data_IF_163391737280
#
_entry.id   IF_163391737280
#
_cell.length_a   1.000
_cell.length_b   1.000
_cell.length_c   1.000
_cell.angle_alpha   90.00
_cell.angle_beta   90.00
_cell.angle_gamma   90.00
#
_symmetry.space_group_name_H-M   'P 1'
#
loop_
_entity.id
_entity.type
_entity.pdbx_description
1 polymer ?
#
# COMPACT_ATOMS: atom_id res chain seq x y z
N UNK A 1 -0.21 12.29 52.82
CA UNK A 1 -0.36 12.91 54.33
C UNK A 1 -1.51 11.76 54.86
N UNK A 2 -1.09 11.13 56.30
CA UNK A 2 -1.55 10.26 57.10
C UNK A 2 -2.35 11.19 58.04
N UNK A 3 -3.62 10.89 58.46
CA UNK A 3 -3.98 11.55 59.48
C UNK A 3 -4.55 10.63 60.53
N UNK A 4 -3.87 10.85 61.67
CA UNK A 4 -3.86 9.83 62.35
C UNK A 4 -5.37 10.16 63.57
N UNK A 5 -6.41 9.28 63.77
CA UNK A 5 -7.76 9.62 64.39
C UNK A 5 -8.27 8.14 65.04
N UNK A 6 -8.22 8.19 66.13
CA UNK A 6 -8.87 7.15 66.90
C UNK A 6 -10.21 6.61 66.09
N UNK A 7 -10.98 7.85 65.61
CA UNK A 7 -11.94 7.45 64.53
C UNK A 7 -11.89 7.70 63.53
N UNK A 8 -11.15 7.29 62.42
CA UNK A 8 -10.72 7.75 61.09
C UNK A 8 -11.55 7.80 60.15
N UNK A 9 -13.18 7.06 59.99
CA UNK A 9 -14.13 6.89 59.45
C UNK A 9 -15.23 8.07 59.85
N UNK A 10 -14.88 8.95 61.31
CA UNK A 10 -15.25 10.26 61.31
C UNK A 10 -15.48 11.30 60.10
N UNK A 11 -16.92 12.12 60.26
CA UNK A 11 -16.73 13.22 59.55
C UNK A 11 -15.77 14.42 59.64
N UNK A 12 -15.04 14.12 60.67
CA UNK A 12 -14.55 15.35 61.03
C UNK A 12 -12.68 14.82 60.56
N UNK A 13 -12.61 13.78 60.78
CA UNK A 13 -11.72 13.26 60.46
C UNK A 13 -11.07 13.41 58.54
N UNK A 14 -12.28 13.06 58.44
CA UNK A 14 -12.41 13.02 56.65
C UNK A 14 -12.45 14.34 56.04
N UNK A 15 -12.53 15.27 56.64
CA UNK A 15 -13.68 16.48 56.42
C UNK A 15 -11.71 17.60 56.36
N UNK A 16 -10.90 17.46 57.48
CA UNK A 16 -9.69 17.70 57.97
C UNK A 16 -8.76 16.68 56.76
N UNK A 17 -8.77 15.42 56.21
CA UNK A 17 -8.09 14.75 55.60
C UNK A 17 -8.38 15.59 54.25
N UNK A 18 -9.63 16.00 53.92
CA UNK A 18 -9.71 16.88 52.62
C UNK A 18 -9.32 18.16 52.41
N UNK A 19 -9.39 18.55 53.53
CA UNK A 19 -8.93 20.16 53.60
C UNK A 19 -7.34 20.16 53.53
N UNK A 20 -6.60 19.17 54.40
CA UNK A 20 -5.10 18.90 53.58
C UNK A 20 -4.87 18.82 52.56
N UNK A 21 -5.48 18.13 51.93
CA UNK A 21 -5.20 17.27 50.63
C UNK A 21 -5.32 18.80 49.44
N UNK A 22 -6.58 19.16 49.78
CA UNK A 22 -6.49 20.70 49.00
C UNK A 22 -5.55 21.69 49.07
N UNK A 23 -5.00 21.99 50.17
CA UNK A 23 -4.26 22.84 50.52
C UNK A 23 -2.67 22.57 50.02
N UNK A 24 -2.33 21.10 50.53
CA UNK A 24 -1.23 20.76 49.90
C UNK A 24 -0.76 20.14 48.43
N UNK A 25 -2.02 19.97 47.93
CA UNK A 25 -1.94 18.89 46.34
C UNK A 25 -1.41 17.59 46.72
N UNK A 26 -1.57 16.80 47.65
CA UNK A 26 -1.18 15.52 47.94
C UNK A 26 -2.30 14.88 48.15
N UNK A 27 -2.41 13.30 48.27
CA UNK A 27 -3.25 12.70 48.66
C UNK A 27 -3.06 12.48 50.21
N UNK A 28 -4.40 12.34 50.84
CA UNK A 28 -4.39 12.55 52.65
C UNK A 28 -5.70 10.93 53.39
N UNK A 29 -4.95 10.41 53.70
CA UNK A 29 -5.80 9.32 54.05
C UNK A 29 -6.26 9.76 55.75
N UNK A 30 -7.14 9.04 55.99
CA UNK A 30 -7.62 8.82 57.88
C UNK A 30 -6.76 7.59 58.19
N UNK A 31 -6.55 7.21 59.03
CA UNK A 31 -5.83 6.26 59.26
C UNK A 31 -6.07 6.34 61.38
N UNK A 32 -5.87 4.61 61.93
CA UNK A 32 -5.80 4.45 63.13
C UNK A 32 -4.61 4.28 63.15
N UNK A 33 -3.23 4.27 63.82
CA UNK A 33 -2.04 3.75 63.93
C UNK A 33 -2.17 2.40 64.98
N UNK A 34 -3.24 2.76 65.47
CA UNK A 34 -2.94 1.59 66.94
C UNK A 34 -3.80 0.06 66.25
N UNK A 35 -4.71 0.25 65.69
CA UNK A 35 -5.10 -0.88 64.67
C UNK A 35 -5.03 -0.96 63.49
N UNK A 36 -4.12 -0.41 62.95
CA UNK A 36 -3.93 -0.53 61.29
C UNK A 36 -3.74 -2.01 61.34
N UNK A 37 -4.18 -2.48 60.19
CA UNK A 37 -3.90 -3.72 59.66
C UNK A 37 -3.06 -3.91 58.56
N UNK A 38 -2.34 -5.32 57.98
CA UNK A 38 -1.34 -5.22 56.77
C UNK A 38 -2.14 -4.44 55.55
N UNK A 39 -3.41 -5.09 55.40
CA UNK A 39 -3.97 -4.22 53.94
C UNK A 39 -4.25 -3.00 53.90
N UNK A 40 -4.51 -1.98 55.15
CA UNK A 40 -4.48 -0.88 55.14
C UNK A 40 -2.86 0.09 55.39
N UNK A 41 -2.10 -0.51 55.49
CA UNK A 41 -0.43 -0.25 55.49
C UNK A 41 -0.54 -0.38 53.57
N UNK A 42 -0.95 -1.59 53.13
CA UNK A 42 -0.54 -1.60 51.94
C UNK A 42 -0.89 -0.84 51.12
N UNK A 43 -2.41 -0.39 51.42
CA UNK A 43 -2.97 0.52 50.58
C UNK A 43 -2.11 1.98 50.85
N UNK A 44 -1.47 2.21 51.98
CA UNK A 44 -1.05 3.65 52.29
C UNK A 44 0.56 3.71 51.41
N UNK A 45 1.01 2.27 51.00
CA UNK A 45 1.93 2.49 50.21
C UNK A 45 1.69 2.47 48.98
N UNK A 46 1.01 1.94 48.33
CA UNK A 46 0.28 2.02 47.00
C UNK A 46 -0.14 3.32 46.68
N UNK A 47 -1.23 4.20 47.68
CA UNK A 47 -1.18 5.85 47.91
C UNK A 47 0.02 6.16 47.70
N UNK A 48 1.12 5.84 48.15
CA UNK A 48 1.95 6.52 48.01
C UNK A 48 3.00 6.17 46.20
N UNK A 49 3.07 5.45 46.31
CA UNK A 49 3.09 5.03 44.60
C UNK A 49 2.82 5.65 43.49
N UNK A 50 1.69 5.80 43.94
CA UNK A 50 0.33 6.69 43.07
C UNK A 50 1.21 8.39 42.97
N UNK A 51 1.63 8.89 44.10
CA UNK A 51 1.76 10.16 43.83
C UNK A 51 3.23 10.58 42.94
N UNK A 52 4.29 9.78 43.15
CA UNK A 52 5.22 9.34 42.11
C UNK A 52 5.22 10.01 40.78
N UNK A 53 6.19 10.79 40.53
CA UNK A 53 6.31 11.26 39.06
C UNK A 53 6.31 10.34 38.01
N UNK A 54 5.59 10.51 36.92
CA UNK A 54 5.44 9.92 35.81
C UNK A 54 6.44 10.65 34.40
N UNK A 55 7.23 10.12 34.51
CA UNK A 55 8.51 10.53 33.96
C UNK A 55 8.81 9.79 32.24
N UNK A 56 8.41 8.45 32.09
CA UNK A 56 7.82 8.23 30.34
C UNK A 56 6.72 7.33 30.15
N UNK A 57 5.90 7.58 28.85
CA UNK A 57 4.54 6.93 28.38
C UNK A 57 4.98 6.32 27.47
N UNK A 58 4.80 5.03 27.34
CA UNK A 58 5.58 4.08 26.15
C UNK A 58 3.75 3.63 25.47
N UNK A 59 3.76 3.95 24.51
CA UNK A 59 2.58 3.62 23.48
C UNK A 59 2.81 1.86 22.44
N UNK A 60 2.07 1.36 22.95
CA UNK A 60 2.35 0.10 21.85
C UNK A 60 0.85 0.21 21.18
N UNK A 61 1.87 0.41 19.68
CA UNK A 61 0.69 0.36 18.37
C UNK A 61 0.64 -0.65 17.73
N UNK A 62 -0.89 -1.21 16.91
CA UNK A 62 -0.50 -2.12 15.81
C UNK A 62 0.82 -1.73 15.00
N UNK A 63 1.59 -2.60 14.47
CA UNK A 63 2.65 -2.45 13.40
C UNK A 63 2.25 -1.64 12.14
N UNK A 64 1.17 -2.15 11.83
CA UNK A 64 0.43 -1.37 10.82
C UNK A 64 0.42 0.09 10.55
N UNK A 65 0.32 0.49 11.94
CA UNK A 65 0.12 2.21 11.80
C UNK A 65 1.36 3.08 11.84
N UNK A 66 2.35 2.59 11.95
CA UNK A 66 3.92 2.70 11.33
C UNK A 66 4.11 3.00 9.88
N UNK A 67 3.49 1.99 9.10
CA UNK A 67 3.18 2.30 7.77
C UNK A 67 2.60 3.07 6.86
N UNK A 68 1.63 4.08 7.69
CA UNK A 68 0.72 4.93 7.61
C UNK A 68 1.24 6.38 7.33
N UNK A 69 0.69 6.93 5.93
CA UNK A 69 1.65 8.50 5.69
C UNK A 69 1.52 9.43 6.87
N UNK A 70 2.91 9.88 6.95
CA UNK A 70 2.80 10.72 8.24
C UNK A 70 1.54 11.92 8.03
N UNK A 71 1.41 12.33 7.13
CA UNK A 71 0.15 13.18 6.73
C UNK A 71 -1.36 12.66 7.14
N UNK A 72 -0.94 11.23 6.91
CA UNK A 72 -2.69 10.50 7.24
C UNK A 72 -3.29 11.22 8.63
N UNK A 73 -4.60 10.85 8.46
CA UNK A 73 -5.88 11.74 9.42
C UNK A 73 -5.54 10.77 10.54
N UNK A 74 -5.29 10.05 10.66
CA UNK A 74 -5.62 9.17 11.25
C UNK A 74 -4.16 8.90 12.48
N UNK A 75 -2.93 8.91 11.45
CA UNK A 75 -1.66 9.07 12.55
C UNK A 75 -1.80 10.33 12.83
N UNK A 76 -1.81 11.14 12.25
CA UNK A 76 -2.16 12.71 13.10
C UNK A 76 -2.84 12.70 14.36
N UNK A 77 -3.91 12.18 14.09
CA UNK A 77 -4.85 12.03 15.48
C UNK A 77 -4.65 11.43 16.49
N UNK A 78 -4.27 10.26 15.90
CA UNK A 78 -3.75 9.57 17.52
C UNK A 78 -2.38 9.77 17.93
N UNK A 79 -1.20 10.88 17.10
CA UNK A 79 -0.30 10.73 17.82
C UNK A 79 -0.06 12.62 18.30
N UNK A 80 -1.02 13.12 18.01
CA UNK A 80 -1.87 14.36 18.82
C UNK A 80 -2.33 14.10 20.12
N UNK A 81 -3.54 13.27 19.86
CA UNK A 81 -4.11 12.87 21.13
C UNK A 81 -2.79 11.88 22.35
N UNK A 82 -2.35 11.45 21.82
CA UNK A 82 -0.89 10.66 22.32
C UNK A 82 -0.02 12.09 23.10
N UNK A 83 0.94 13.16 22.59
CA UNK A 83 1.32 13.99 22.86
C UNK A 83 0.51 14.81 23.77
N UNK A 84 -1.19 15.28 23.57
CA UNK A 84 -1.48 16.12 24.79
C UNK A 84 -1.70 14.80 26.21
N UNK A 85 -1.98 14.19 25.75
CA UNK A 85 -1.80 13.06 27.10
C UNK A 85 -0.59 12.58 27.72
N UNK A 86 0.31 12.57 26.84
CA UNK A 86 2.06 13.06 27.94
C UNK A 86 2.15 14.43 28.53
N UNK A 87 1.48 15.62 28.03
CA UNK A 87 1.80 16.91 28.19
C UNK A 87 0.79 17.11 29.34
N UNK A 88 -0.01 16.61 29.58
CA UNK A 88 -0.89 16.28 30.90
C UNK A 88 -0.63 15.54 32.17
N UNK A 89 0.32 14.55 32.00
CA UNK A 89 1.02 13.32 32.96
C UNK A 89 1.67 14.02 33.73
N UNK A 90 1.68 13.99 35.14
CA UNK A 90 2.31 14.71 36.17
C UNK A 90 2.67 13.43 37.18
N UNK A 91 2.36 12.98 37.79
CA UNK A 91 1.72 11.84 38.35
C UNK A 91 1.32 10.39 38.10
N UNK A 92 1.87 9.37 38.84
CA UNK A 92 1.36 8.00 38.39
C UNK A 92 -0.22 8.02 38.81
N UNK A 93 -1.13 8.80 39.64
CA UNK A 93 -2.37 9.05 40.26
C UNK A 93 -3.34 9.78 38.93
N UNK A 94 -2.59 10.03 38.34
CA UNK A 94 -3.54 10.66 36.83
C UNK A 94 -3.31 10.27 35.41
N UNK A 95 -2.81 8.65 35.38
CA UNK A 95 -2.67 7.95 34.51
C UNK A 95 -4.05 7.74 33.56
N UNK A 96 -5.11 7.32 34.48
CA UNK A 96 -5.98 6.98 34.12
C UNK A 96 -7.28 8.32 33.58
N UNK A 97 -7.11 9.41 34.32
CA UNK A 97 -8.01 10.08 33.78
C UNK A 97 -7.60 10.80 32.84
N UNK A 98 -5.90 10.46 32.35
CA UNK A 98 -5.01 12.09 30.94
C UNK A 98 -5.51 10.70 29.73
N UNK A 99 -5.14 9.24 30.21
CA UNK A 99 -6.17 7.85 29.01
C UNK A 99 -7.15 8.45 28.68
N UNK A 100 -8.14 8.97 29.59
CA UNK A 100 -10.00 8.96 28.79
C UNK A 100 -9.83 10.09 27.44
N UNK A 101 -9.09 10.47 27.43
CA UNK A 101 -9.43 11.45 26.25
C UNK A 101 -8.26 10.99 25.05
N UNK A 102 -7.85 10.09 25.10
CA UNK A 102 -7.33 8.74 23.69
C UNK A 102 -8.55 7.90 23.50
N UNK A 103 -9.37 7.32 24.88
CA UNK A 103 -9.63 6.09 24.72
C UNK A 103 -11.38 6.77 23.75
N UNK A 104 -11.33 8.09 24.19
CA UNK A 104 -12.74 9.12 23.57
C UNK A 104 -12.38 8.94 21.98
N UNK A 105 -11.47 8.63 21.37
CA UNK A 105 -10.93 8.43 20.00
C UNK A 105 -11.73 7.94 19.12
N UNK A 106 -12.32 8.10 18.00
CA UNK A 106 -13.39 7.15 17.50
C UNK A 106 -12.46 5.83 17.00
N UNK A 107 -11.17 6.17 16.49
CA UNK A 107 -9.68 5.69 15.84
C UNK A 107 -9.67 4.17 17.03
N UNK A 108 -9.66 4.43 18.69
CA UNK A 108 -9.34 3.36 19.45
C UNK A 108 -10.34 2.37 19.72
N UNK A 109 -10.60 1.02 19.29
CA UNK A 109 -11.65 0.31 20.26
C UNK A 109 -11.20 0.21 21.88
N UNK A 110 -9.95 -0.33 21.81
CA UNK A 110 -9.38 -0.62 23.96
C UNK A 110 -8.08 0.19 23.69
N UNK A 111 -8.27 0.97 24.89
CA UNK A 111 -6.65 1.14 25.50
C UNK A 111 -6.72 0.49 26.81
N UNK A 112 -5.49 0.10 27.31
CA UNK A 112 -5.43 -0.73 28.73
C UNK A 112 -4.07 -0.29 28.82
N UNK A 113 -3.40 -0.65 30.18
CA UNK A 113 -2.42 0.01 30.36
C UNK A 113 -1.60 -1.61 31.54
N UNK A 114 -0.92 -1.99 30.50
CA UNK A 114 -0.34 -2.97 30.63
C UNK A 114 0.50 -3.17 31.38
N UNK A 115 1.50 -1.98 31.90
CA UNK A 115 2.79 -2.10 32.84
C UNK A 115 2.66 -0.85 33.31
N UNK A 116 2.92 -0.79 34.81
CA UNK A 116 3.29 0.55 35.76
C UNK A 116 5.06 0.44 36.18
N UNK A 117 5.80 0.77 36.03
CA UNK A 117 7.49 1.01 36.44
C UNK A 117 7.05 2.06 37.99
N UNK A 118 6.66 1.88 38.70
CA UNK A 118 6.54 3.17 39.70
C UNK A 118 8.37 3.54 39.86
N UNK A 119 9.22 2.53 40.11
CA UNK A 119 10.77 3.03 39.98
C UNK A 119 11.38 3.56 39.33
N UNK A 120 10.74 3.49 38.30
CA UNK A 120 11.42 4.58 36.61
C UNK A 120 10.29 5.56 36.88
N UNK A 121 9.26 5.58 36.68
CA UNK A 121 7.78 6.63 36.51
C UNK A 121 7.63 6.18 34.99
N UNK A 122 8.02 4.67 34.61
CA UNK A 122 7.41 4.41 33.37
C UNK A 122 5.93 3.57 33.17
N UNK A 123 4.96 4.59 32.37
CA UNK A 123 3.79 3.36 32.20
C UNK A 123 3.72 2.97 30.84
N UNK A 124 3.49 1.80 30.32
CA UNK A 124 3.28 1.53 29.42
C UNK A 124 1.76 1.06 29.21
N UNK A 125 1.22 1.46 27.70
CA UNK A 125 -0.14 1.76 27.35
C UNK A 125 -0.40 1.13 26.05
N UNK A 126 -1.23 -0.17 25.76
CA UNK A 126 -1.51 -0.53 24.67
C UNK A 126 -2.80 -0.57 24.04
N UNK A 127 -2.52 0.36 22.74
CA UNK A 127 -3.94 0.79 22.37
C UNK A 127 -4.21 -0.28 20.92
N UNK A 128 -5.74 -0.88 21.49
CA UNK A 128 -6.32 -1.50 20.29
C UNK A 128 -7.19 -0.67 19.35
N UNK A 129 -6.99 -1.07 18.07
CA UNK A 129 -7.74 -0.05 16.99
C UNK A 129 -8.73 -1.20 16.59
N UNK A 130 -9.60 -0.72 15.63
CA UNK A 130 -10.66 -1.86 15.37
C UNK A 130 -9.91 -2.48 13.72
N UNK A 131 -10.00 -3.42 14.12
CA UNK A 131 -9.83 -4.23 12.70
C UNK A 131 -10.35 -3.80 11.33
N UNK A 132 -11.67 -3.45 11.47
CA UNK A 132 -12.12 -2.82 10.14
C UNK A 132 -11.25 -1.60 9.72
N UNK A 133 -10.46 -0.96 10.36
CA UNK A 133 -10.15 0.71 9.71
C UNK A 133 -8.72 0.05 9.65
N UNK A 134 -8.26 -0.91 9.59
CA UNK A 134 -6.93 -1.53 9.14
C UNK A 134 -7.09 -1.92 7.54
N UNK A 135 -8.60 -2.81 7.25
CA UNK A 135 -8.70 -3.14 6.12
C UNK A 135 -9.48 -1.51 4.87
N UNK A 136 -10.40 -1.01 5.84
CA UNK A 136 -10.43 0.24 5.42
C UNK A 136 -9.36 0.95 4.67
N UNK A 137 -7.92 1.27 5.44
CA UNK A 137 -7.21 2.19 5.41
C UNK A 137 -6.18 1.16 3.94
N UNK A 138 -6.24 0.16 3.84
CA UNK A 138 -5.48 -0.93 2.87
C UNK A 138 -5.85 -0.62 1.84
N UNK A 139 -7.37 -0.82 1.71
CA UNK A 139 -8.14 -0.49 0.32
C UNK A 139 -7.97 0.49 0.23
N UNK A 140 -8.05 1.88 0.44
CA UNK A 140 -7.74 3.33 0.24
C UNK A 140 -6.14 3.52 -0.33
N UNK A 141 -5.26 2.70 0.38
CA UNK A 141 -3.86 2.77 -0.47
C UNK A 141 -3.67 1.85 -1.38
N UNK A 142 -4.47 0.35 -1.72
CA UNK A 142 -4.32 -0.11 -2.30
C UNK A 142 -5.04 -0.21 -3.91
N UNK A 143 -6.48 0.67 -3.77
CA UNK A 143 -7.69 1.09 -4.85
C UNK A 143 -8.04 -0.40 -4.71
N UNK A 144 -7.97 -1.78 -3.88
CA UNK A 144 -8.62 -3.14 -3.83
C UNK A 144 -9.19 -2.55 -2.67
N UNK A 145 -10.86 -3.45 -3.00
CA UNK A 145 -11.86 -4.21 -2.33
C UNK A 145 -11.35 -4.51 -0.92
N UNK A 146 -11.25 -4.75 -0.09
CA UNK A 146 -10.79 -5.42 0.77
C UNK A 146 -11.25 -5.27 2.31
N UNK A 147 -11.93 -5.94 2.60
CA UNK A 147 -13.45 -6.08 3.69
C UNK A 147 -12.64 -7.27 5.32
N UNK A 148 -11.87 -7.79 4.89
CA UNK A 148 -11.26 -8.83 5.89
C UNK A 148 -10.24 -9.89 5.65
N UNK A 149 -9.87 -10.51 6.29
CA UNK A 149 -8.67 -11.45 6.06
C UNK A 149 -8.97 -12.67 4.87
N UNK A 150 -10.23 -13.32 4.86
CA UNK A 150 -10.33 -13.70 3.71
C UNK A 150 -9.95 -13.15 2.29
N UNK A 151 -10.53 -11.57 1.66
CA UNK A 151 -10.29 -10.88 0.66
C UNK A 151 -8.89 -11.25 0.59
N UNK A 152 -7.93 -11.09 1.52
CA UNK A 152 -6.68 -10.47 1.41
C UNK A 152 -5.97 -11.24 1.36
N UNK A 153 -6.43 -12.91 1.58
CA UNK A 153 -5.39 -14.15 0.86
C UNK A 153 -5.75 -14.33 -0.86
N UNK A 154 -7.36 -14.20 -0.19
CA UNK A 154 -7.40 -14.45 -1.71
C UNK A 154 -6.71 -13.54 -2.65
N UNK A 155 -6.68 -12.10 -2.80
CA UNK A 155 -5.94 -11.10 -3.56
C UNK A 155 -4.29 -11.36 -3.37
N UNK A 156 -3.76 -11.46 -2.56
CA UNK A 156 -2.59 -12.36 -1.71
C UNK A 156 -2.23 -13.21 -2.98
N UNK A 157 -3.10 -14.19 -3.29
CA UNK A 157 -2.51 -15.73 -3.69
C UNK A 157 -2.98 -14.77 -5.83
N UNK A 158 -3.99 -14.52 -5.61
CA UNK A 158 -3.83 -13.55 -7.19
C UNK A 158 -2.64 -12.83 -7.68
N UNK A 159 -2.12 -11.82 -6.70
CA UNK A 159 -0.98 -10.82 -7.13
C UNK A 159 0.00 -12.13 -7.35
N UNK A 160 0.36 -12.79 -6.21
CA UNK A 160 1.13 -13.75 -6.44
C UNK A 160 1.26 -14.52 -7.37
N UNK A 161 0.11 -15.21 -8.26
CA UNK A 161 0.14 -16.04 -9.47
C UNK A 161 0.42 -14.84 -10.88
N UNK A 162 -0.17 -13.63 -10.80
CA UNK A 162 -0.13 -12.65 -11.91
C UNK A 162 1.56 -12.50 -11.28
N UNK A 163 2.27 -11.98 -10.22
CA UNK A 163 3.35 -11.48 -10.55
C UNK A 163 4.58 -12.53 -11.46
N UNK A 164 4.24 -13.74 -10.85
CA UNK A 164 4.93 -15.07 -11.16
C UNK A 164 5.21 -15.13 -13.13
N UNK A 165 3.63 -14.77 -13.69
CA UNK A 165 3.06 -14.36 -14.88
C UNK A 165 3.79 -13.28 -15.52
N UNK A 166 4.16 -12.36 -14.86
CA UNK A 166 4.24 -10.97 -15.18
C UNK A 166 6.17 -11.06 -15.04
N UNK A 167 6.50 -11.66 -14.33
CA UNK A 167 8.18 -11.98 -13.83
C UNK A 167 8.96 -12.48 -15.35
N UNK A 168 7.80 -13.35 -16.20
CA UNK A 168 8.31 -13.39 -17.05
C UNK A 168 8.49 -13.09 -18.57
N UNK A 169 7.59 -12.35 -18.40
CA UNK A 169 7.15 -11.23 -19.43
C UNK A 169 8.09 -9.95 -19.18
N UNK A 170 8.57 -9.88 -17.99
CA UNK A 170 9.33 -8.26 -17.46
C UNK A 170 10.40 -7.88 -17.78
N UNK A 171 11.13 -9.07 -18.28
CA UNK A 171 12.83 -8.46 -18.76
C UNK A 171 12.45 -8.47 -20.17
N UNK A 172 11.39 -9.20 -21.01
CA UNK A 172 11.63 -8.97 -22.34
C UNK A 172 10.67 -7.70 -22.82
N UNK A 173 9.55 -7.22 -21.67
CA UNK A 173 9.28 -5.87 -22.41
C UNK A 173 10.77 -4.63 -21.39
N UNK A 174 11.33 -5.11 -20.73
CA UNK A 174 12.49 -3.77 -20.70
C UNK A 174 13.36 -3.92 -21.83
N UNK A 175 13.86 -5.49 -22.55
CA UNK A 175 14.41 -5.45 -23.70
C UNK A 175 13.43 -4.38 -24.95
N UNK A 176 12.31 -4.95 -25.46
CA UNK A 176 11.63 -4.13 -26.32
C UNK A 176 11.60 -2.57 -25.70
N UNK A 177 11.78 -1.57 -24.57
CA UNK A 177 11.43 -0.44 -24.11
C UNK A 177 12.91 0.01 -24.88
N UNK A 178 13.96 -0.69 -24.59
CA UNK A 178 15.46 -0.89 -24.86
C UNK A 178 16.31 -0.60 -26.34
N UNK A 179 15.05 -1.54 -26.96
CA UNK A 179 15.81 -1.71 -28.56
C UNK A 179 14.86 -2.04 -29.18
N UNK A 180 13.42 -1.98 -29.10
CA UNK A 180 12.52 -2.57 -29.72
C UNK A 180 11.98 -3.91 -29.77
N UNK A 181 12.87 -4.62 -29.82
CA UNK A 181 12.01 -5.85 -29.57
C UNK A 181 13.02 -7.08 -28.54
N UNK A 182 12.14 -7.90 -27.78
CA UNK A 182 12.28 -8.56 -26.48
C UNK A 182 11.57 -10.16 -26.74
N UNK A 183 12.34 -11.38 -26.40
CA UNK A 183 11.77 -12.21 -26.21
C UNK A 183 11.62 -12.97 -24.47
N UNK A 184 10.37 -13.26 -24.50
CA UNK A 184 10.49 -14.72 -23.40
C UNK A 184 10.49 -15.49 -23.86
N UNK A 185 11.53 -16.27 -23.14
CA UNK A 185 12.30 -17.51 -23.75
C UNK A 185 11.07 -18.78 -22.65
N UNK A 186 10.92 -19.88 -22.81
CA UNK A 186 10.29 -20.90 -22.57
C UNK A 186 10.61 -21.10 -21.04
N UNK A 187 9.31 -21.68 -20.56
CA UNK A 187 9.40 -22.60 -19.34
C UNK A 187 10.09 -23.86 -19.60
N UNK A 188 10.78 -24.48 -18.27
CA UNK A 188 11.15 -26.03 -18.55
C UNK A 188 9.70 -27.13 -18.66
N UNK A 189 8.67 -26.56 -18.57
CA UNK A 189 6.97 -27.26 -18.64
C UNK A 189 6.89 -27.31 -20.20
N UNK A 190 7.40 -25.55 -20.65
CA UNK A 190 6.89 -25.62 -22.17
C UNK A 190 8.16 -26.60 -23.07
N UNK A 191 9.51 -27.25 -22.54
CA UNK A 191 10.22 -27.67 -23.50
C UNK A 191 9.45 -29.00 -24.24
N UNK A 192 9.50 -29.38 -25.04
CA UNK A 192 9.26 -30.80 -25.39
C UNK A 192 10.55 -31.25 -26.05
N UNK A 193 11.07 -33.04 -25.83
CA UNK A 193 11.94 -33.53 -26.27
C UNK A 193 11.57 -34.83 -26.78
N UNK A 194 11.53 -35.11 -28.32
CA UNK A 194 11.59 -35.76 -28.86
C UNK A 194 12.57 -37.49 -28.61
N UNK A 195 11.50 -38.44 -29.05
CA UNK A 195 12.05 -39.87 -28.66
C UNK A 195 13.59 -39.93 -29.46
N UNK A 196 15.00 -40.45 -28.76
CA UNK A 196 16.43 -40.14 -29.05
C UNK A 196 16.45 -40.99 -30.56
N UNK A 197 17.76 -40.66 -31.41
CA UNK A 197 17.27 -41.51 -32.83
C UNK A 197 18.66 -41.57 -32.60
N UNK A 198 18.96 -43.32 -32.83
CA UNK A 198 20.58 -43.13 -33.60
C UNK A 198 20.55 -43.04 -35.07
N UNK A 199 21.76 -41.98 -35.35
CA UNK A 199 22.26 -41.49 -36.78
C UNK A 199 23.29 -42.08 -36.77
N UNK A 200 23.39 -42.47 -38.18
CA UNK A 200 25.24 -42.90 -38.73
C UNK A 200 25.55 -41.56 -39.31
N UNK A 201 26.54 -41.53 -39.04
CA UNK A 201 27.59 -40.09 -39.34
C UNK A 201 28.55 -40.69 -39.90
N UNK A 202 28.69 -41.10 -41.24
CA UNK A 202 29.97 -42.07 -41.91
C UNK A 202 30.59 -43.27 -41.47
N UNK A 203 31.61 -43.26 -40.88
CA UNK A 203 32.07 -44.72 -39.91
C UNK A 203 31.73 -44.70 -38.64
N UNK A 204 30.85 -43.98 -37.94
CA UNK A 204 30.16 -43.29 -36.82
C UNK A 204 28.88 -43.94 -36.63
N UNK A 205 28.41 -43.99 -35.27
CA UNK A 205 27.15 -43.63 -34.38
C UNK A 205 26.89 -42.67 -33.97
N UNK A 206 25.78 -41.80 -34.13
CA UNK A 206 25.74 -40.63 -33.16
C UNK A 206 23.91 -40.94 -32.75
N UNK A 207 24.01 -40.56 -31.43
CA UNK A 207 22.68 -40.06 -31.09
C UNK A 207 22.19 -38.74 -31.25
N UNK A 208 20.60 -38.77 -31.94
CA UNK A 208 20.37 -37.41 -32.31
C UNK A 208 18.92 -37.30 -31.43
N UNK A 209 19.05 -35.86 -30.59
CA UNK A 209 18.58 -35.49 -29.48
C UNK A 209 18.00 -34.47 -30.33
N UNK A 210 16.80 -33.82 -30.09
CA UNK A 210 15.96 -33.42 -31.20
C UNK A 210 14.58 -32.28 -29.92
N UNK A 211 14.82 -31.23 -29.31
CA UNK A 211 14.05 -30.33 -28.74
C UNK A 211 13.09 -29.85 -29.29
N UNK A 212 11.91 -28.68 -29.21
CA UNK A 212 11.33 -27.86 -29.15
C UNK A 212 10.58 -27.38 -28.12
N UNK A 213 10.57 -25.83 -27.98
CA UNK A 213 10.12 -24.94 -26.89
C UNK A 213 9.17 -23.79 -28.30
N UNK A 214 7.97 -23.11 -27.41
CA UNK A 214 7.57 -21.88 -27.55
C UNK A 214 8.38 -20.88 -27.45
N UNK A 215 8.89 -19.94 -28.20
CA UNK A 215 8.74 -18.55 -27.51
C UNK A 215 7.94 -17.77 -28.00
N UNK A 216 7.94 -16.61 -26.93
CA UNK A 216 7.12 -15.41 -27.32
C UNK A 216 8.49 -14.08 -27.78
N UNK A 217 7.96 -13.77 -28.81
CA UNK A 217 8.56 -12.44 -29.41
C UNK A 217 7.41 -11.09 -29.19
N UNK A 218 8.08 -10.27 -28.47
CA UNK A 218 7.58 -8.79 -28.38
C UNK A 218 8.10 -7.72 -29.35
N UNK A 219 7.36 -6.94 -30.31
CA UNK A 219 8.21 -6.34 -30.82
C UNK A 219 7.35 -4.69 -31.14
N UNK A 220 7.84 -3.54 -30.97
CA UNK A 220 7.64 -2.27 -30.62
C UNK A 220 7.39 -2.11 -32.66
N UNK A 221 6.29 -1.60 -32.92
CA UNK A 221 5.83 -0.85 -34.59
C UNK A 221 5.64 0.20 -33.98
N UNK A 222 5.88 1.18 -34.98
CA UNK A 222 5.49 2.99 -34.61
C UNK A 222 4.49 2.46 -35.81
N UNK A 223 3.24 3.17 -35.42
CA UNK A 223 1.84 3.12 -36.21
C UNK A 223 1.52 4.69 -36.44
N UNK A 224 1.26 5.09 -37.82
CA UNK A 224 0.79 6.42 -38.13
C UNK A 224 -0.94 6.42 -38.53
N UNK A 225 -1.53 7.11 -38.27
CA UNK A 225 -2.74 7.54 -38.74
C UNK A 225 -3.01 8.63 -39.17
N UNK A 226 -3.32 8.98 -39.99
CA UNK A 226 -3.83 10.20 -40.86
C UNK A 226 -5.74 10.56 -41.15
N UNK A 227 -6.10 11.64 -40.50
CA UNK A 227 -7.26 12.28 -40.26
C UNK A 227 -7.56 13.20 -41.10
N UNK A 228 -8.37 12.65 -42.41
CA UNK A 228 -8.57 13.72 -43.10
C UNK A 228 -10.26 14.33 -42.95
N UNK A 229 -10.79 15.05 -41.95
CA UNK A 229 -11.97 15.42 -41.63
C UNK A 229 -12.68 16.21 -43.10
N UNK A 230 -13.64 16.22 -43.61
CA UNK A 230 -14.56 16.64 -44.51
C UNK A 230 -14.83 18.28 -43.66
N UNK A 231 -14.48 19.63 -43.55
CA UNK A 231 -15.17 20.31 -42.65
C UNK A 231 -15.84 21.22 -43.42
N UNK A 232 -16.15 21.12 -44.76
CA UNK A 232 -17.27 22.06 -45.73
C UNK A 232 -16.57 23.09 -46.73
N UNK A 233 -16.70 23.95 -46.62
CA UNK A 233 -15.95 24.95 -47.35
C UNK A 233 -14.46 25.54 -47.28
N UNK A 234 -13.94 26.39 -48.15
CA UNK A 234 -12.15 26.86 -47.38
C UNK A 234 -12.40 27.93 -46.79
N UNK A 235 -13.26 28.59 -46.23
CA UNK A 235 -13.13 29.22 -45.50
C UNK A 235 -13.52 29.27 -43.97
N UNK A 236 -14.00 27.96 -44.09
CA UNK A 236 -14.22 26.79 -41.99
C UNK A 236 -12.91 26.21 -42.26
N UNK A 237 -12.38 25.47 -43.09
CA UNK A 237 -11.23 24.55 -43.40
C UNK A 237 -9.88 26.01 -42.85
N UNK A 238 -10.13 27.21 -42.97
CA UNK A 238 -8.99 27.97 -43.03
C UNK A 238 -9.33 28.32 -41.46
N UNK A 239 -10.53 28.29 -40.67
CA UNK A 239 -10.57 28.71 -39.05
C UNK A 239 -10.70 27.61 -38.06
N UNK A 240 -10.68 25.99 -38.78
CA UNK A 240 -10.19 25.00 -38.30
C UNK A 240 -9.00 24.79 -37.97
N UNK A 241 -7.92 25.10 -39.43
CA UNK A 241 -6.84 25.49 -39.05
C UNK A 241 -6.41 26.33 -37.98
N UNK A 242 -6.15 27.72 -38.30
CA UNK A 242 -5.98 28.69 -37.33
C UNK A 242 -6.68 28.46 -35.56
N UNK A 243 -7.60 27.70 -35.80
CA UNK A 243 -8.15 27.20 -34.39
C UNK A 243 -6.72 26.55 -33.82
N UNK A 244 -6.57 24.97 -34.45
CA UNK A 244 -5.94 24.10 -33.85
C UNK A 244 -4.49 24.46 -34.00
N UNK A 245 -4.24 25.52 -34.46
CA UNK A 245 -2.78 26.17 -34.63
C UNK A 245 -2.30 26.89 -33.40
N UNK A 246 -3.52 27.69 -32.91
CA UNK A 246 -3.61 28.48 -31.97
C UNK A 246 -3.10 27.68 -30.59
N UNK A 247 -4.01 26.46 -30.97
CA UNK A 247 -3.96 25.55 -29.56
C UNK A 247 -2.47 24.42 -29.44
N UNK A 248 -2.33 24.17 -30.60
CA UNK A 248 -0.54 24.05 -30.59
C UNK A 248 0.23 24.58 -30.23
N UNK A 249 0.18 25.67 -30.79
CA UNK A 249 1.60 27.16 -30.36
C UNK A 249 1.22 27.03 -28.79
N UNK A 250 0.28 26.46 -28.08
CA UNK A 250 -0.03 27.10 -26.46
C UNK A 250 -0.08 25.98 -25.44
N UNK A 251 -0.73 25.07 -26.00
CA UNK A 251 -1.14 24.17 -24.96
C UNK A 251 -0.98 22.59 -25.54
N UNK A 252 -0.03 21.46 -25.98
CA UNK A 252 -0.34 20.31 -26.54
C UNK A 252 -1.27 19.39 -25.93
N UNK A 253 -1.53 19.86 -24.23
CA UNK A 253 -2.79 18.69 -23.90
C UNK A 253 -3.86 19.55 -23.73
N UNK A 254 -4.04 20.51 -24.15
CA UNK A 254 -5.49 20.65 -24.88
C UNK A 254 -5.67 20.51 -25.78
N UNK A 255 -5.34 20.70 -27.02
CA UNK A 255 -5.55 20.11 -28.12
C UNK A 255 -6.11 18.62 -28.08
N UNK A 256 -5.42 17.85 -27.61
CA UNK A 256 -5.88 16.49 -27.29
C UNK A 256 -7.21 16.51 -26.69
N UNK A 257 -7.92 17.49 -26.16
CA UNK A 257 -8.83 17.50 -25.53
C UNK A 257 -9.87 18.48 -26.49
N UNK A 258 -9.34 18.92 -27.35
CA UNK A 258 -10.60 20.33 -28.45
C UNK A 258 -11.34 19.12 -28.46
N UNK A 259 -12.47 19.75 -29.00
CA UNK A 259 -13.53 19.02 -29.79
C UNK A 259 -13.50 18.79 -31.27
N UNK A 260 -13.64 18.19 -32.07
CA UNK A 260 -13.77 18.25 -33.45
C UNK A 260 -14.78 17.44 -34.02
N UNK A 261 -15.44 18.02 -34.44
CA UNK A 261 -16.91 17.46 -34.70
C UNK A 261 -17.54 16.51 -34.25
N UNK A 262 -17.89 16.57 -32.29
CA UNK A 262 -18.65 16.09 -31.40
C UNK A 262 -17.58 14.72 -30.70
N UNK A 263 -16.73 14.72 -31.20
CA UNK A 263 -15.55 13.83 -29.93
C UNK A 263 -14.39 14.77 -29.88
N UNK A 264 -13.43 14.29 -28.81
CA UNK A 264 -11.85 15.17 -28.51
C UNK A 264 -11.09 14.90 -30.13
N UNK A 265 -10.30 15.32 -30.07
CA UNK A 265 -8.84 14.85 -30.86
C UNK A 265 -8.32 13.68 -31.04
N UNK A 266 -7.94 13.27 -28.78
CA UNK A 266 -7.68 12.16 -29.03
C UNK A 266 -8.47 10.69 -29.03
N UNK A 267 -10.15 10.85 -29.10
CA UNK A 267 -10.59 10.08 -29.10
C UNK A 267 -10.66 9.60 -31.08
N UNK A 268 -10.62 10.50 -31.80
CA UNK A 268 -10.40 10.49 -33.10
C UNK A 268 -9.15 9.90 -33.60
N UNK A 269 -8.33 10.37 -33.21
CA UNK A 269 -6.48 9.74 -33.36
C UNK A 269 -6.56 7.92 -32.99
N UNK A 270 -7.07 8.14 -31.60
CA UNK A 270 -7.51 6.62 -30.71
C UNK A 270 -7.76 5.34 -31.88
N UNK A 271 -9.03 6.29 -32.47
CA UNK A 271 -10.14 5.03 -33.29
C UNK A 271 -9.42 5.04 -34.46
N UNK A 272 -8.71 5.43 -35.07
CA UNK A 272 -8.26 5.75 -36.27
C UNK A 272 -6.94 4.86 -36.29
N UNK A 273 -5.95 4.87 -34.90
CA UNK A 273 -4.79 3.97 -34.84
C UNK A 273 -5.46 2.41 -34.48
N UNK A 274 -6.30 2.25 -33.25
CA UNK A 274 -7.15 1.29 -33.55
C UNK A 274 -7.19 0.16 -34.49
N UNK A 275 -8.19 1.27 -35.30
CA UNK A 275 -8.76 0.66 -36.53
C UNK A 275 -7.89 -0.03 -37.46
N UNK A 276 -6.62 0.71 -37.53
CA UNK A 276 -5.48 0.30 -38.27
C UNK A 276 -4.31 -0.97 -37.82
N UNK A 277 -4.48 -0.93 -36.45
CA UNK A 277 -3.98 -1.74 -35.61
C UNK A 277 -4.74 -3.36 -35.81
N UNK A 278 -6.19 -2.77 -35.70
CA UNK A 278 -6.73 -3.78 -35.47
C UNK A 278 -7.43 -4.65 -37.32
N UNK A 279 -6.92 -4.25 -38.02
CA UNK A 279 -7.14 -4.36 -39.68
C UNK A 279 -6.00 -5.16 -40.05
N UNK A 280 -4.37 -5.63 -39.20
CA UNK A 280 -3.65 -6.42 -39.64
C UNK A 280 -4.55 -8.27 -39.91
N UNK A 281 -4.62 -8.55 -40.90
CA UNK A 281 -5.38 -9.78 -41.52
C UNK A 281 -4.35 -11.01 -41.20
N UNK A 282 -5.18 -11.90 -40.48
CA UNK A 282 -4.43 -13.32 -40.10
C UNK A 282 -3.61 -13.79 -40.82
N UNK A 283 -4.15 -13.99 -42.06
CA UNK A 283 -3.00 -14.51 -42.85
C UNK A 283 -1.62 -13.90 -42.98
N UNK A 284 -1.54 -12.71 -42.52
CA UNK A 284 -0.26 -11.56 -42.53
C UNK A 284 0.54 -11.77 -41.15
N UNK A 285 -0.33 -12.03 -39.98
CA UNK A 285 0.17 -12.61 -38.71
C UNK A 285 0.42 -13.83 -39.37
N UNK A 286 -0.17 -14.72 -39.60
CA UNK A 286 0.76 -16.10 -39.55
C UNK A 286 1.61 -15.96 -40.41
N UNK A 287 2.39 -15.75 -41.78
CA UNK A 287 3.20 -15.45 -42.34
C UNK A 287 4.24 -14.36 -41.49
N UNK A 288 4.12 -13.87 -40.95
CA UNK A 288 5.42 -13.51 -39.55
C UNK A 288 5.21 -14.09 -39.25
N UNK A 289 5.07 -14.90 -38.06
CA UNK A 289 5.35 -15.73 -36.72
C UNK A 289 5.80 -17.02 -38.00
N UNK A 290 5.50 -17.57 -39.10
CA UNK A 290 6.31 -18.71 -39.63
C UNK A 290 7.47 -18.26 -40.18
N UNK A 291 7.51 -16.72 -40.75
CA UNK A 291 9.07 -16.28 -41.05
C UNK A 291 9.59 -16.04 -40.13
N UNK A 292 9.44 -15.74 -38.96
CA UNK A 292 10.29 -15.52 -37.44
C UNK A 292 11.04 -16.96 -37.20
N UNK A 293 9.97 -17.98 -37.35
CA UNK A 293 10.25 -19.24 -36.76
C UNK A 293 11.16 -20.00 -37.79
N UNK A 294 11.20 -19.67 -38.87
CA UNK A 294 12.22 -20.05 -39.86
C UNK A 294 13.66 -19.58 -39.82
N UNK A 295 13.50 -18.21 -39.48
CA UNK A 295 14.76 -17.76 -39.29
C UNK A 295 15.35 -17.78 -38.15
N UNK A 296 15.02 -18.10 -37.26
CA UNK A 296 15.64 -18.86 -35.97
C UNK A 296 16.16 -20.10 -35.79
N UNK A 297 15.05 -21.27 -36.74
CA UNK A 297 15.45 -22.08 -36.64
C UNK A 297 16.97 -22.21 -37.76
N UNK A 298 16.55 -21.82 -39.03
CA UNK A 298 17.20 -22.08 -39.58
C UNK A 298 18.84 -20.87 -39.87
N UNK A 299 18.83 -20.39 -39.19
CA UNK A 299 20.12 -19.14 -38.40
C UNK A 299 20.51 -18.97 -40.02
N UNK A 300 19.27 -18.49 -40.58
CA UNK A 300 19.67 -17.74 -41.90
C UNK A 300 19.72 -16.34 -41.90
N UNK A 301 20.83 -16.22 -42.08
CA UNK A 301 21.16 -14.10 -41.64
C UNK A 301 20.70 -13.44 -42.94
N UNK A 302 19.47 -13.83 -43.42
CA UNK A 302 19.34 -13.52 -44.66
C UNK A 302 18.70 -12.28 -44.32
N UNK A 303 18.19 -11.54 -45.89
CA UNK A 303 17.58 -10.30 -46.25
C UNK A 303 15.95 -11.01 -45.98
N UNK A 304 15.16 -9.89 -44.98
CA UNK A 304 13.74 -10.53 -45.49
C UNK A 304 13.01 -9.81 -46.17
N UNK A 305 12.45 -10.85 -46.79
CA UNK A 305 11.38 -10.41 -47.31
C UNK A 305 10.08 -10.70 -47.43
N UNK A 306 9.01 -10.29 -46.73
CA UNK A 306 7.80 -10.57 -46.28
C UNK A 306 7.06 -9.81 -47.49
N UNK A 307 6.89 -10.20 -48.57
CA UNK A 307 5.33 -10.10 -49.12
C UNK A 307 3.62 -10.29 -48.70
N UNK A 308 3.29 -8.82 -47.96
CA UNK A 308 2.31 -9.03 -47.37
C UNK A 308 1.27 -8.88 -48.56
#
# INVERSE_FOLDING_TARGET
ILVNSEHPESGEAKALARSLSQKYGVGARTVNALTMDEEQIEGILMDLMYEFPATELRFCLPGWVRALPDDGEVKQALYAAMRQAAGKLGKLAQVDSTMKGISDLSQVQALSITDVDAGTGTITVELQLPEALFYALLSEKTGLEITGELDLMDILTELSSQQKEYARVKSAMEQVRATGYGIVMPDESELHLDKPEIIRKGSSYAVRLRASAPSIHLMRANIETELSPIVGDEQQSDELIKYLLGEYEGDTEKLWQSNIFGKSLYDLVTDGLNTKIQRMPDDARQKLTKTLSRMINENTGGMICILL
#
